data_IF_268898933592
#
_entry.id   IF_268898933592
#
_cell.length_a   1.000
_cell.length_b   1.000
_cell.length_c   1.000
_cell.angle_alpha   90.00
_cell.angle_beta   90.00
_cell.angle_gamma   90.00
#
_symmetry.space_group_name_H-M   'P 1'
#
loop_
_entity.id
_entity.type
_entity.pdbx_description
1 polymer ?
#
# COMPACT_ATOMS: atom_id res chain seq x y z
N UNK A 1 -16.86 7.70 7.05
CA UNK A 1 -15.89 6.97 7.11
C UNK A 1 -15.80 6.09 8.53
N UNK A 2 -15.93 4.41 8.50
CA UNK A 2 -16.01 3.88 9.50
C UNK A 2 -14.48 3.13 9.64
N UNK A 3 -13.81 2.74 10.47
CA UNK A 3 -12.63 2.27 10.39
C UNK A 3 -12.93 0.92 10.92
N UNK A 4 -12.30 0.34 9.89
CA UNK A 4 -12.73 -1.45 9.71
C UNK A 4 -11.48 -2.34 10.24
N UNK A 5 -10.57 -2.06 10.87
CA UNK A 5 -9.50 -2.44 11.01
C UNK A 5 -8.26 -2.52 10.33
N UNK A 6 -7.01 -2.51 10.94
CA UNK A 6 -5.42 -2.32 10.42
C UNK A 6 -4.87 -4.02 10.31
N UNK A 7 -3.90 -3.94 9.08
CA UNK A 7 -3.49 -4.88 9.17
C UNK A 7 -1.65 -4.50 9.02
N UNK A 8 -0.78 -5.40 9.80
CA UNK A 8 0.66 -4.98 9.76
C UNK A 8 1.31 -6.28 9.09
N UNK A 9 2.39 -6.03 8.78
CA UNK A 9 3.14 -7.14 8.15
C UNK A 9 4.32 -6.82 7.59
N UNK A 10 5.13 -7.62 7.13
CA UNK A 10 6.38 -7.51 6.25
C UNK A 10 5.82 -8.02 4.63
N UNK A 11 6.27 -7.74 3.53
CA UNK A 11 6.30 -8.01 2.50
C UNK A 11 7.34 -7.65 1.40
N UNK A 12 7.59 -7.94 0.38
CA UNK A 12 8.43 -7.53 -0.74
C UNK A 12 7.81 -6.68 -1.37
N UNK A 13 8.60 -5.48 -1.63
CA UNK A 13 8.21 -4.42 -2.67
C UNK A 13 8.76 -4.28 -3.81
N UNK A 14 8.02 -3.73 -4.83
CA UNK A 14 8.08 -4.22 -6.23
C UNK A 14 7.72 -3.23 -6.74
N UNK A 15 8.67 -2.66 -7.90
CA UNK A 15 8.21 -1.47 -8.73
C UNK A 15 8.58 -2.08 -10.29
N UNK A 16 7.56 -1.72 -10.85
CA UNK A 16 7.33 -1.94 -12.24
C UNK A 16 8.19 -3.55 -12.53
N UNK A 17 7.47 -4.28 -11.75
CA UNK A 17 7.62 -5.98 -11.68
C UNK A 17 9.05 -6.23 -11.04
N UNK A 18 9.55 -5.31 -11.03
CA UNK A 18 11.23 -5.28 -10.09
C UNK A 18 11.03 -5.66 -9.01
N UNK A 19 11.40 -6.63 -7.80
CA UNK A 19 12.09 -6.38 -6.70
C UNK A 19 13.23 -5.69 -6.30
N UNK A 20 12.26 -4.98 -4.88
CA UNK A 20 13.07 -3.60 -4.74
C UNK A 20 13.95 -4.18 -3.73
N UNK A 21 13.20 -4.54 -2.72
CA UNK A 21 13.66 -5.38 -1.09
C UNK A 21 12.15 -5.55 -0.64
N UNK A 22 12.85 -6.22 0.51
CA UNK A 22 12.01 -6.41 1.69
C UNK A 22 11.52 -5.22 2.60
N UNK A 23 10.00 -4.77 2.77
CA UNK A 23 9.38 -3.79 3.37
C UNK A 23 8.53 -4.40 4.72
N UNK A 24 8.48 -3.57 5.58
CA UNK A 24 7.14 -3.86 6.81
C UNK A 24 6.45 -2.46 6.64
N UNK A 25 5.11 -3.16 6.65
CA UNK A 25 3.88 -1.94 5.95
C UNK A 25 2.58 -2.26 7.64
N UNK A 26 2.26 -0.96 7.69
CA UNK A 26 1.18 -1.11 8.43
C UNK A 26 -0.09 0.42 8.09
N UNK A 27 -1.17 -0.96 7.46
CA UNK A 27 -2.51 0.03 6.81
C UNK A 27 -3.71 0.15 7.43
N UNK A 28 -3.95 1.04 7.63
CA UNK A 28 -5.38 1.09 8.50
C UNK A 28 -6.24 1.12 7.19
N UNK A 29 -7.36 0.21 7.39
CA UNK A 29 -8.30 0.13 6.60
C UNK A 29 -9.83 0.66 6.96
N UNK A 30 -10.87 1.42 6.49
CA UNK A 30 -11.69 2.36 6.37
C UNK A 30 -12.87 1.93 5.16
N UNK A 31 -14.02 2.06 6.16
CA UNK A 31 -15.48 1.37 4.85
C UNK A 31 -15.83 2.98 4.45
N UNK A 32 -15.89 3.73 3.39
CA UNK A 32 -16.71 4.29 2.92
C UNK A 32 -17.63 4.23 2.26
N UNK A 33 -19.28 4.31 2.77
CA UNK A 33 -20.44 3.96 1.86
C UNK A 33 -20.31 4.41 0.04
N UNK A 34 -19.85 5.46 -0.07
CA UNK A 34 -19.30 5.92 -1.67
C UNK A 34 -18.61 5.13 -2.40
N UNK A 35 -17.44 4.80 -1.74
CA UNK A 35 -16.02 4.38 -2.27
C UNK A 35 -15.68 2.99 -2.66
N UNK A 36 -16.58 2.37 -1.13
CA UNK A 36 -16.02 1.19 -0.85
C UNK A 36 -14.71 0.72 0.21
N UNK A 37 -14.51 0.19 0.54
CA UNK A 37 -13.38 -0.20 1.32
C UNK A 37 -11.72 0.58 0.84
N UNK A 38 -11.75 1.77 1.61
CA UNK A 38 -10.30 2.49 1.17
C UNK A 38 -9.08 2.16 2.34
N UNK A 39 -7.75 1.61 1.84
CA UNK A 39 -6.87 1.52 2.63
C UNK A 39 -5.67 2.29 2.59
N UNK A 40 -5.27 2.60 3.71
CA UNK A 40 -4.07 4.07 3.51
C UNK A 40 -2.83 3.24 5.30
N UNK A 41 -1.79 3.31 4.60
CA UNK A 41 -0.76 3.75 5.92
C UNK A 41 0.75 3.92 5.38
N UNK A 42 1.28 3.29 5.92
CA UNK A 42 3.41 3.52 6.04
C UNK A 42 3.57 2.02 6.16
N UNK A 43 4.33 2.56 4.74
CA UNK A 43 5.63 1.15 4.54
C UNK A 43 7.03 1.78 4.87
N UNK A 44 7.72 0.80 5.53
CA UNK A 44 9.16 1.00 5.69
C UNK A 44 9.98 0.00 5.43
N UNK A 45 11.08 0.84 4.49
CA UNK A 45 12.16 -0.12 4.04
C UNK A 45 13.31 0.78 4.30
N UNK A 46 14.77 0.55 3.33
CA UNK A 46 16.16 0.99 3.31
C UNK A 46 16.00 2.41 2.77
N UNK A 47 16.67 3.44 3.53
CA UNK A 47 15.92 4.98 2.66
C UNK A 47 16.65 4.83 1.29
N UNK A 48 17.69 4.03 0.82
CA UNK A 48 18.42 3.92 -0.58
C UNK A 48 17.41 2.97 -1.67
N UNK A 49 16.33 2.07 -0.88
CA UNK A 49 15.46 1.55 -1.69
C UNK A 49 14.26 2.17 -1.67
N UNK A 50 14.08 2.64 -1.35
CA UNK A 50 12.42 3.68 -0.76
C UNK A 50 12.98 5.28 -2.15
N UNK A 51 13.96 5.59 -1.90
CA UNK A 51 14.65 6.80 -2.81
C UNK A 51 14.07 6.32 -4.44
N UNK A 52 14.39 4.64 -4.63
CA UNK A 52 14.46 4.16 -5.61
C UNK A 52 13.07 4.24 -6.25
N UNK A 53 12.30 3.98 -5.17
CA UNK A 53 10.41 3.75 -5.90
C UNK A 53 10.11 5.12 -5.54
N UNK A 54 10.28 5.81 -4.89
CA UNK A 54 9.61 6.81 -4.89
C UNK A 54 9.12 8.17 -5.68
N UNK A 55 7.89 8.24 -6.16
CA UNK A 55 7.59 9.15 -7.43
C UNK A 55 7.76 7.70 -8.59
N UNK A 56 7.39 6.84 -8.53
CA UNK A 56 7.20 5.89 -9.47
C UNK A 56 5.56 5.55 -9.08
N UNK A 57 5.16 5.48 -10.26
CA UNK A 57 3.66 5.26 -10.68
C UNK A 57 2.99 3.72 -10.32
N UNK A 58 3.71 2.55 -10.39
CA UNK A 58 3.39 1.50 -10.70
C UNK A 58 4.49 0.84 -9.63
N UNK A 59 3.56 0.51 -8.02
CA UNK A 59 4.46 0.60 -7.06
C UNK A 59 3.48 -0.87 -6.38
N UNK A 60 4.17 -2.08 -6.32
CA UNK A 60 3.57 -2.82 -5.45
C UNK A 60 4.14 -3.36 -4.12
N UNK A 61 2.86 -3.97 -3.65
CA UNK A 61 3.62 -4.97 -2.10
C UNK A 61 3.20 -6.12 -2.65
N UNK A 62 4.03 -7.32 -2.50
CA UNK A 62 3.78 -8.23 -1.87
C UNK A 62 3.58 -9.00 -0.58
N UNK A 63 2.90 -9.29 -0.42
CA UNK A 63 2.63 -9.87 1.35
C UNK A 63 3.54 -11.32 1.74
N UNK A 64 3.67 -11.31 2.54
CA UNK A 64 4.55 -12.96 2.85
C UNK A 64 2.89 -13.54 2.67
N UNK A 65 1.18 -13.52 3.12
CA UNK A 65 0.51 -14.22 2.71
C UNK A 65 0.36 -14.39 1.50
N UNK A 66 0.76 -13.65 0.62
CA UNK A 66 0.60 -13.72 -0.95
C UNK A 66 -0.13 -12.57 -1.22
N UNK A 67 -0.60 -12.18 -0.70
CA UNK A 67 -1.40 -10.67 -1.99
C UNK A 67 -0.42 -9.89 -2.41
N UNK A 68 -1.30 -9.26 -3.51
CA UNK A 68 -0.54 -8.55 -3.94
C UNK A 68 -1.28 -6.93 -4.03
N UNK A 69 -0.44 -5.58 -3.13
CA UNK A 69 -1.98 -4.51 -3.00
C UNK A 69 -0.11 -3.65 -4.04
N UNK A 70 -1.54 -2.70 -4.82
CA UNK A 70 -0.75 -1.92 -5.40
C UNK A 70 -0.95 -0.21 -4.07
N UNK A 71 0.25 0.01 -4.30
CA UNK A 71 0.76 1.37 -3.42
C UNK A 71 0.68 2.54 -4.21
N UNK A 72 0.61 3.61 -3.82
CA UNK A 72 0.25 4.85 -4.22
C UNK A 72 1.01 5.97 -3.58
N UNK A 73 2.09 6.45 -3.60
CA UNK A 73 2.43 7.43 -2.25
C UNK A 73 1.82 8.79 -2.31
N UNK A 74 1.37 8.90 -1.19
CA UNK A 74 0.42 10.08 -1.13
C UNK A 74 1.20 11.37 -0.66
N UNK A 75 2.57 11.30 -0.03
CA UNK A 75 3.49 12.30 0.04
C UNK A 75 4.02 13.02 -1.36
N UNK A 76 4.26 13.87 -1.41
CA UNK A 76 4.41 14.90 -2.29
C UNK A 76 6.11 14.95 -2.63
N UNK A 77 6.92 14.96 -1.24
CA UNK A 77 8.33 14.72 -1.26
C UNK A 77 8.42 13.88 0.08
N UNK A 78 9.12 13.30 -0.61
CA UNK A 78 10.40 12.21 0.76
C UNK A 78 11.55 13.07 1.34
N UNK A 79 11.58 12.57 2.61
CA UNK A 79 12.49 13.70 3.09
C UNK A 79 13.54 12.53 3.12
N UNK A 80 14.83 12.61 2.28
CA UNK A 80 15.83 12.46 2.43
C UNK A 80 16.81 10.81 3.13
N UNK A 81 16.35 11.03 4.39
CA UNK A 81 16.67 10.73 5.60
C UNK A 81 15.58 9.35 6.15
N UNK A 82 14.33 9.38 6.09
CA UNK A 82 13.12 9.21 6.23
C UNK A 82 13.71 7.32 5.87
N UNK A 83 13.39 6.60 6.25
CA UNK A 83 12.95 4.81 6.28
C UNK A 83 11.66 4.54 5.94
N UNK A 84 10.32 5.19 6.37
CA UNK A 84 8.91 5.05 5.44
C UNK A 84 8.41 6.40 5.40
N UNK A 85 7.33 6.10 4.21
CA UNK A 85 6.53 6.65 3.69
C UNK A 85 5.15 6.52 3.61
N UNK A 86 3.64 7.50 3.33
CA UNK A 86 2.71 7.41 3.59
C UNK A 86 2.44 7.04 1.76
N UNK A 87 1.71 5.70 2.23
CA UNK A 87 1.32 5.11 0.59
C UNK A 87 -0.69 4.88 1.06
N UNK A 88 -1.39 5.00 -0.21
CA UNK A 88 -2.35 4.91 -0.41
C UNK A 88 -2.73 3.55 -0.74
N UNK A 89 -3.38 2.47 -0.30
CA UNK A 89 -3.24 1.30 -1.08
C UNK A 89 -4.51 1.06 -2.16
N UNK A 90 -4.23 0.89 -3.05
CA UNK A 90 -5.18 0.77 -4.21
C UNK A 90 -5.53 -0.83 -4.57
N UNK A 91 -6.30 -1.56 -5.16
CA UNK A 91 -6.53 -2.76 -5.77
C UNK A 91 -7.47 -3.37 -4.88
N UNK A 92 -8.07 -4.70 -5.39
CA UNK A 92 -8.83 -5.83 -4.60
C UNK A 92 -8.44 -5.98 -3.18
N UNK A 93 -8.82 -5.59 -2.51
CA UNK A 93 -8.47 -5.53 -0.72
C UNK A 93 -9.79 -6.99 -0.41
N UNK A 94 -10.08 -7.39 -1.47
CA UNK A 94 -11.73 -8.42 -2.09
C UNK A 94 -12.66 -7.47 -2.69
N UNK A 95 -12.91 -7.44 -3.71
CA UNK A 95 -14.11 -7.53 -3.98
C UNK A 95 -14.90 -8.27 -3.29
N UNK A 96 -15.50 -7.85 -2.18
CA UNK A 96 -16.58 -8.50 -1.64
C UNK A 96 -17.91 -7.41 -1.78
N UNK A 97 -18.20 -7.05 -2.80
CA UNK A 97 -19.28 -6.44 -3.03
C UNK A 97 -19.74 -7.16 -3.99
N UNK A 98 -21.06 -8.09 -3.93
CA UNK A 98 -21.25 -8.31 -4.73
C UNK A 98 -22.36 -8.18 -5.87
N UNK A 99 -22.07 -7.78 -6.67
CA UNK A 99 -22.67 -6.91 -8.24
C UNK A 99 -24.17 -7.34 -7.64
N UNK A 100 -25.33 -6.78 -6.71
CA UNK A 100 -26.65 -6.38 -7.28
C UNK A 100 -26.74 -5.64 -8.36
N UNK A 101 -27.32 -6.58 -9.63
CA UNK A 101 -27.88 -5.29 -10.69
C UNK A 101 -29.25 -5.85 -10.14
N UNK A 102 -29.96 -4.55 -10.11
CA UNK A 102 -31.19 -4.66 -10.63
C UNK A 102 -31.35 -4.05 -11.70
#
# INVERSE_FOLDING_TARGET
MRYIGGVAGEGVLRCDGQEIGRATYDFDSFFNAPVGITSSGEIRLSPAALRGVFGRRVVQLLTDDGRLLNLTFSDKELRLESDAAHVDVTGDISSAVPNRRH
#
